data_IF_018609111129
#
_entry.id   IF_018609111129
#
_cell.length_a   1.000
_cell.length_b   1.000
_cell.length_c   1.000
_cell.angle_alpha   90.00
_cell.angle_beta   90.00
_cell.angle_gamma   90.00
#
_symmetry.space_group_name_H-M   'P 1'
#
loop_
_entity.id
_entity.type
_entity.pdbx_description
1 polymer ?
#
# COMPACT_ATOMS: atom_id res chain seq x y z
N UNK A 1 39.45 19.77 -4.87
CA UNK A 1 39.42 18.72 -3.77
C UNK A 1 37.53 18.63 -3.55
N UNK A 2 36.91 17.50 -3.97
CA UNK A 2 35.58 17.42 -4.63
C UNK A 2 34.66 16.34 -3.55
N UNK A 3 34.40 16.40 -2.43
CA UNK A 3 33.44 15.46 -1.72
C UNK A 3 32.45 14.87 -2.31
N UNK A 4 32.52 13.74 -2.84
CA UNK A 4 31.54 12.70 -2.63
C UNK A 4 30.43 12.31 -1.68
N UNK A 5 29.41 12.94 -1.60
CA UNK A 5 28.51 12.90 -0.53
C UNK A 5 28.47 11.08 -0.63
N UNK A 6 28.49 10.75 -0.03
CA UNK A 6 28.17 8.90 -0.16
C UNK A 6 27.05 8.82 0.85
N UNK A 7 25.56 9.10 0.30
CA UNK A 7 24.59 8.08 1.49
C UNK A 7 24.65 6.75 1.09
N UNK A 8 24.83 6.03 1.96
CA UNK A 8 24.14 4.46 2.23
C UNK A 8 22.95 3.66 1.70
N UNK A 9 23.05 3.44 0.28
CA UNK A 9 22.20 2.42 -0.23
C UNK A 9 22.68 1.34 0.39
N UNK A 10 22.01 0.31 0.31
CA UNK A 10 22.20 -1.14 0.03
C UNK A 10 23.42 -2.03 1.05
N UNK A 11 23.24 -1.83 2.57
CA UNK A 11 23.80 -3.36 3.19
C UNK A 11 23.43 -4.38 2.33
N UNK A 12 24.14 -5.54 1.73
CA UNK A 12 23.90 -6.61 1.13
C UNK A 12 23.18 -7.83 2.16
N UNK A 13 22.23 -8.33 1.65
CA UNK A 13 21.66 -9.68 2.73
C UNK A 13 22.47 -10.93 2.44
N UNK A 14 23.40 -10.95 3.90
CA UNK A 14 23.84 -12.69 3.89
C UNK A 14 22.78 -13.41 3.65
N UNK A 15 23.39 -14.77 2.75
CA UNK A 15 22.67 -15.63 2.31
C UNK A 15 22.15 -16.42 3.23
N UNK A 16 21.52 -16.54 3.79
CA UNK A 16 21.01 -18.01 4.50
C UNK A 16 20.64 -18.82 3.77
N UNK A 17 20.67 -19.67 3.50
CA UNK A 17 19.95 -21.48 2.81
C UNK A 17 18.61 -21.36 3.41
N UNK A 18 17.73 -21.09 1.78
CA UNK A 18 16.46 -22.10 1.93
C UNK A 18 15.02 -21.50 2.51
N UNK A 19 14.66 -20.51 2.17
CA UNK A 19 13.87 -19.75 2.06
C UNK A 19 13.36 -18.79 1.03
N UNK A 20 11.90 -18.94 0.54
CA UNK A 20 11.27 -18.13 -0.91
C UNK A 20 11.03 -17.16 -0.05
N UNK A 21 11.94 -15.81 -0.18
CA UNK A 21 11.53 -14.53 -0.22
C UNK A 21 10.27 -13.94 -1.01
N UNK A 22 9.50 -14.09 -0.70
CA UNK A 22 8.08 -13.60 -1.20
C UNK A 22 8.47 -11.89 -0.50
N UNK A 23 9.32 -11.44 -1.40
CA UNK A 23 9.23 -9.77 -1.63
C UNK A 23 7.73 -9.11 -1.62
N UNK A 24 7.49 -8.97 -0.65
CA UNK A 24 6.06 -8.20 -1.08
C UNK A 24 6.30 -6.91 -0.86
N UNK A 25 6.89 -6.38 -1.60
CA UNK A 25 7.41 -4.79 -1.77
C UNK A 25 6.13 -3.98 -2.68
N UNK A 26 6.08 -3.18 -2.59
CA UNK A 26 4.83 -2.28 -2.36
C UNK A 26 5.06 -1.58 -4.18
N UNK A 27 5.36 -3.05 -5.39
CA UNK A 27 4.71 -2.56 -6.99
C UNK A 27 3.63 -2.82 -6.79
N UNK A 28 2.59 -3.44 -6.25
CA UNK A 28 1.63 -4.16 -6.41
C UNK A 28 0.06 -3.61 -6.74
N UNK A 29 0.12 -2.28 -6.15
CA UNK A 29 -0.92 -1.27 -6.58
C UNK A 29 -0.65 -0.05 -7.34
N UNK A 30 0.47 0.23 -7.44
CA UNK A 30 1.06 1.24 -8.37
C UNK A 30 1.08 1.62 -9.55
N UNK A 31 0.36 2.04 -10.27
CA UNK A 31 0.09 2.34 -11.51
C UNK A 31 1.14 2.42 -12.39
N UNK A 32 0.94 1.31 -12.99
CA UNK A 32 2.60 1.18 -13.84
C UNK A 32 2.34 2.21 -14.84
N UNK A 33 2.78 2.86 -15.23
CA UNK A 33 2.77 4.00 -16.50
C UNK A 33 2.79 3.84 -17.86
N UNK A 34 3.90 2.43 -17.51
CA UNK A 34 4.32 1.89 -19.35
C UNK A 34 3.15 0.65 -19.58
N UNK A 35 2.58 0.02 -18.93
CA UNK A 35 1.27 -0.87 -18.93
C UNK A 35 0.23 -0.17 -19.45
N UNK A 36 0.31 0.50 -20.69
CA UNK A 36 -1.16 1.09 -21.73
C UNK A 36 -1.81 0.02 -22.31
N UNK A 37 -3.15 -0.19 -21.13
CA UNK A 37 -4.09 -1.57 -22.46
C UNK A 37 -5.25 -0.22 -23.32
N UNK A 38 -5.40 -0.80 -24.14
CA UNK A 38 -6.42 -0.46 -25.10
C UNK A 38 -7.99 -0.84 -24.27
N UNK A 39 -8.69 -0.37 -24.23
CA UNK A 39 -10.06 -0.49 -23.31
C UNK A 39 -11.08 0.10 -23.59
N UNK A 40 -12.47 -0.64 -23.98
CA UNK A 40 -13.40 -0.27 -24.43
C UNK A 40 -13.89 0.77 -23.26
N UNK A 41 -14.96 1.84 -23.55
CA UNK A 41 -15.43 2.96 -22.48
C UNK A 41 -16.43 1.80 -21.20
N UNK A 42 -17.36 0.55 -22.02
CA UNK A 42 -17.94 -0.12 -21.08
C UNK A 42 -16.91 -1.24 -20.13
N UNK A 43 -15.81 -1.18 -20.91
CA UNK A 43 -14.95 -1.90 -19.57
C UNK A 43 -14.46 -0.95 -18.86
N UNK A 44 -14.02 -0.01 -19.05
CA UNK A 44 -13.71 1.31 -18.03
C UNK A 44 -14.41 1.36 -16.78
N UNK A 45 -15.68 1.33 -17.70
CA UNK A 45 -16.77 1.88 -16.51
C UNK A 45 -17.47 0.65 -15.50
N UNK A 46 -16.67 -0.55 -15.89
CA UNK A 46 -17.04 -1.81 -15.19
C UNK A 46 -16.47 -2.11 -13.78
N UNK A 47 -15.90 -1.29 -13.25
CA UNK A 47 -14.99 -1.09 -11.82
C UNK A 47 -15.12 -2.14 -11.26
N UNK A 48 -16.58 -2.18 -10.32
CA UNK A 48 -17.51 -2.66 -9.75
C UNK A 48 -16.76 -4.12 -9.38
N UNK A 49 -16.92 -4.76 -10.78
CA UNK A 49 -17.12 -6.44 -11.07
C UNK A 49 -15.66 -6.91 -10.56
N UNK A 50 -14.97 -6.19 -10.79
CA UNK A 50 -13.03 -6.50 -10.14
C UNK A 50 -13.30 -6.66 -8.77
N UNK A 51 -13.66 -5.08 -7.95
CA UNK A 51 -13.60 -5.60 -6.69
C UNK A 51 -14.67 -7.00 -5.64
N UNK A 52 -15.87 -6.44 -6.92
CA UNK A 52 -16.80 -7.60 -6.20
C UNK A 52 -15.55 -9.36 -5.80
N UNK A 53 -14.85 -9.31 -6.90
CA UNK A 53 -14.05 -10.77 -7.10
C UNK A 53 -12.98 -11.01 -6.65
N UNK A 54 -12.67 -9.85 -5.42
CA UNK A 54 -11.71 -9.82 -4.36
C UNK A 54 -12.10 -10.56 -3.17
N UNK A 55 -11.33 -10.92 -2.30
CA UNK A 55 -11.46 -10.99 -0.88
C UNK A 55 -11.62 -10.06 -0.04
N UNK A 56 -11.89 -9.99 1.02
CA UNK A 56 -12.48 -8.36 2.33
C UNK A 56 -10.51 -8.31 2.55
N UNK A 57 -9.94 -9.03 3.15
CA UNK A 57 -8.51 -8.78 2.99
C UNK A 57 -7.62 -8.42 1.79
N UNK A 58 -7.62 -8.32 0.95
CA UNK A 58 -7.40 -7.62 -0.35
C UNK A 58 -8.16 -6.71 -0.61
N UNK A 59 -9.17 -6.02 -0.49
CA UNK A 59 -10.11 -4.63 -0.26
C UNK A 59 -9.77 -3.81 0.47
N UNK A 60 -9.43 -4.15 1.76
CA UNK A 60 -8.55 -3.46 2.78
C UNK A 60 -7.16 -3.02 2.74
N UNK A 61 -6.24 -4.01 2.01
CA UNK A 61 -4.98 -3.80 1.52
C UNK A 61 -5.05 -2.68 0.88
N UNK A 62 -5.99 -2.73 -0.61
CA UNK A 62 -6.18 -1.74 -1.24
C UNK A 62 -6.82 -0.30 -0.69
N UNK A 63 -7.82 -0.56 0.14
CA UNK A 63 -8.22 0.86 0.70
C UNK A 63 -6.76 1.61 1.24
N UNK A 64 -5.78 0.86 2.51
CA UNK A 64 -4.96 0.83 3.07
C UNK A 64 -4.24 1.78 2.18
N UNK A 65 -3.38 1.30 1.29
CA UNK A 65 -2.26 1.82 0.46
C UNK A 65 -3.62 3.30 -0.28
N UNK A 66 -4.79 3.04 -0.87
CA UNK A 66 -5.29 4.65 -0.91
C UNK A 66 -4.86 5.75 -0.18
N UNK A 67 -5.23 5.46 1.37
CA UNK A 67 -5.47 5.95 2.07
C UNK A 67 -3.79 6.87 2.57
N UNK A 68 -2.53 5.81 1.90
CA UNK A 68 -1.48 6.45 2.31
C UNK A 68 -1.29 7.05 1.25
N UNK A 69 -1.65 7.09 -0.06
CA UNK A 69 -1.58 8.30 -0.81
C UNK A 69 -2.57 9.87 -0.39
N UNK A 70 -3.62 9.37 -0.12
CA UNK A 70 -4.24 10.73 0.32
C UNK A 70 -3.47 11.44 1.06
N UNK A 71 -2.93 10.66 2.39
CA UNK A 71 -2.86 11.02 3.53
C UNK A 71 -1.37 11.27 3.69
N UNK A 72 -0.84 10.86 2.63
CA UNK A 72 0.73 10.94 2.59
C UNK A 72 1.54 10.82 3.48
N UNK A 73 1.25 9.23 3.95
CA UNK A 73 2.08 8.52 5.14
C UNK A 73 2.62 7.22 5.02
N UNK A 74 3.43 6.87 4.88
CA UNK A 74 4.57 5.52 4.55
C UNK A 74 3.39 3.93 4.71
N UNK A 75 2.89 3.57 3.85
CA UNK A 75 2.21 2.70 3.81
C UNK A 75 2.37 1.29 4.54
N UNK A 76 3.77 0.98 4.76
CA UNK A 76 3.81 0.19 6.38
C UNK A 76 3.47 0.72 7.74
N UNK A 77 3.51 2.48 8.08
CA UNK A 77 3.82 3.18 8.92
C UNK A 77 2.88 3.54 8.92
N UNK A 78 1.61 3.25 9.13
CA UNK A 78 -0.20 4.29 9.04
C UNK A 78 0.17 5.30 10.30
N UNK A 79 0.00 6.41 10.55
CA UNK A 79 -0.43 7.18 11.19
C UNK A 79 -1.18 7.22 12.97
N UNK A 80 -0.94 6.89 14.07
CA UNK A 80 -1.27 6.14 15.11
C UNK A 80 -2.76 6.90 15.74
N UNK A 81 -3.78 5.75 15.78
CA UNK A 81 -4.82 6.61 16.20
C UNK A 81 -5.13 7.31 17.62
N UNK A 82 -5.21 8.10 18.18
CA UNK A 82 -5.20 8.63 19.18
C UNK A 82 -6.24 8.47 19.87
N UNK A 83 -6.53 7.30 20.73
CA UNK A 83 -7.79 7.08 21.66
C UNK A 83 -8.42 8.12 22.52
N UNK A 84 -8.03 8.87 22.79
CA UNK A 84 -7.86 9.72 23.95
C UNK A 84 -9.17 10.57 23.97
N UNK A 85 -9.09 11.01 22.65
CA UNK A 85 -10.26 11.90 21.88
C UNK A 85 -11.78 11.49 21.47
N UNK A 86 -11.51 9.97 21.77
CA UNK A 86 -13.15 9.06 20.95
C UNK A 86 -13.09 8.55 22.61
N UNK A 87 -13.92 9.00 23.27
CA UNK A 87 -14.85 8.42 24.05
C UNK A 87 -16.66 8.49 23.83
N UNK A 88 -16.65 6.64 24.29
CA UNK A 88 -18.09 6.12 24.23
C UNK A 88 -18.73 6.73 24.91
N UNK A 89 -19.93 7.30 25.14
CA UNK A 89 -20.97 7.97 25.93
C UNK A 89 -21.65 7.06 26.58
N UNK A 90 -22.19 6.00 27.19
CA UNK A 90 -23.23 5.29 27.27
C UNK A 90 -24.44 6.30 28.00
N UNK A 91 -25.77 6.26 26.79
CA UNK A 91 -26.31 7.14 27.63
C UNK A 91 -26.87 6.33 28.64
N UNK A 92 -27.43 6.15 29.52
CA UNK A 92 -27.57 5.42 31.12
C UNK A 92 -29.20 5.85 30.89
N UNK A 93 -30.51 4.83 30.70
CA UNK A 93 -31.64 5.01 30.85
C UNK A 93 -32.33 5.06 31.59
#
# INVERSE_FOLDING_TARGET
STGKLNWPHNKTPEVLSGGKYVHLSMSTFRLNRLAFKAQTAEEAANHSSYYKKLSWQERLKIAAYLNSIAFNYPENNPPKLDRTIFKAVARNN
#
